data_IF_988282368992
#
_entry.id   IF_988282368992
#
_cell.length_a   1.000
_cell.length_b   1.000
_cell.length_c   1.000
_cell.angle_alpha   90.00
_cell.angle_beta   90.00
_cell.angle_gamma   90.00
#
_symmetry.space_group_name_H-M   'P 1'
#
loop_
_entity.id
_entity.type
_entity.pdbx_description
1 polymer ?
#
# COMPACT_ATOMS: atom_id res chain seq x y z
N UNK A 1 -6.43 -0.24 -32.34
CA UNK A 1 -5.18 -0.23 -30.54
C UNK A 1 -4.63 -1.79 -30.71
N UNK A 2 -3.46 -1.31 -30.95
CA UNK A 2 -2.31 -2.39 -31.32
C UNK A 2 -2.46 -3.11 -30.17
N UNK A 3 -2.54 -4.15 -29.99
CA UNK A 3 -3.06 -5.17 -28.98
C UNK A 3 -1.08 -5.21 -27.51
N UNK A 4 -0.29 -4.70 -28.26
CA UNK A 4 1.17 -4.53 -27.56
C UNK A 4 0.72 -3.19 -26.82
N UNK A 5 -0.16 -2.18 -27.11
CA UNK A 5 -0.65 -1.17 -26.34
C UNK A 5 -1.44 -1.28 -25.13
N UNK A 6 -2.09 -2.20 -25.02
CA UNK A 6 -3.13 -2.61 -24.39
C UNK A 6 -2.26 -3.61 -23.16
N UNK A 7 -1.92 -3.99 -23.62
CA UNK A 7 -0.49 -5.30 -22.75
C UNK A 7 0.05 -4.42 -22.33
N UNK A 8 0.83 -3.50 -22.75
CA UNK A 8 1.51 -2.21 -21.66
C UNK A 8 1.20 -1.31 -20.68
N UNK A 9 -0.31 -1.64 -20.84
CA UNK A 9 -1.16 -0.51 -20.11
C UNK A 9 -1.50 -1.50 -19.32
N UNK A 10 -1.79 -2.61 -18.68
CA UNK A 10 -2.09 -3.90 -17.94
C UNK A 10 -1.22 -3.95 -17.76
N UNK A 11 0.17 -4.16 -17.98
CA UNK A 11 1.35 -4.82 -17.63
C UNK A 11 1.80 -2.95 -15.95
N UNK A 12 1.68 -2.20 -16.68
CA UNK A 12 2.06 -1.09 -15.95
C UNK A 12 1.05 -0.48 -14.75
N UNK A 13 -0.36 -1.18 -15.13
CA UNK A 13 -1.86 -1.48 -14.14
C UNK A 13 -1.42 -2.20 -13.02
N UNK A 14 -0.72 -3.55 -12.88
CA UNK A 14 -0.44 -4.25 -11.96
C UNK A 14 0.61 -3.87 -11.44
N UNK A 15 1.52 -3.13 -12.11
CA UNK A 15 2.91 -2.52 -11.17
C UNK A 15 2.55 -1.78 -10.43
N UNK A 16 1.78 -0.50 -11.11
CA UNK A 16 1.19 0.73 -9.89
C UNK A 16 0.38 0.22 -9.41
N UNK A 17 -0.25 -1.09 -9.38
CA UNK A 17 -1.29 -1.21 -8.34
C UNK A 17 -0.78 -1.77 -6.89
N UNK A 18 0.14 -2.59 -6.98
CA UNK A 18 1.27 -3.09 -6.07
C UNK A 18 1.35 -2.33 -5.03
N UNK A 19 1.40 -1.50 -4.81
CA UNK A 19 2.14 -0.21 -3.48
C UNK A 19 0.65 -0.16 -3.28
N UNK A 20 -0.61 0.02 -3.68
CA UNK A 20 -1.90 0.55 -3.25
C UNK A 20 -2.75 -1.29 -2.70
N UNK A 21 -2.59 -2.09 -3.21
CA UNK A 21 -3.07 -3.06 -2.87
C UNK A 21 -2.29 -3.67 -1.33
N UNK A 22 -0.98 -2.92 -1.14
CA UNK A 22 -0.45 -3.83 -0.09
C UNK A 22 -0.81 -2.78 1.25
N UNK A 23 -1.15 -1.49 0.99
CA UNK A 23 -1.38 -0.66 1.57
C UNK A 23 -2.83 -1.19 2.26
N UNK A 24 -3.94 -0.81 1.50
CA UNK A 24 -4.92 -1.33 1.49
C UNK A 24 -5.35 -2.41 2.25
N UNK A 25 -4.58 -3.32 2.15
CA UNK A 25 -4.57 -4.76 2.93
C UNK A 25 -4.25 -4.39 4.27
N UNK A 26 -2.97 -3.44 4.40
CA UNK A 26 -2.48 -3.49 5.99
C UNK A 26 -3.64 -2.24 6.53
N UNK A 27 -4.05 -1.17 5.49
CA UNK A 27 -5.53 -0.03 6.49
C UNK A 27 -6.70 -1.44 7.03
N UNK A 28 -6.62 -2.62 6.10
CA UNK A 28 -7.67 -3.26 6.34
C UNK A 28 -7.89 -4.03 7.60
N UNK A 29 -6.39 -4.56 7.89
CA UNK A 29 -6.59 -5.44 9.28
C UNK A 29 -6.82 -3.82 10.26
N UNK A 30 -5.59 -2.82 10.31
CA UNK A 30 -5.71 -1.76 11.55
C UNK A 30 -7.48 -1.46 11.76
N UNK A 31 -7.91 -1.14 10.73
CA UNK A 31 -9.56 -0.68 10.65
C UNK A 31 -10.46 -1.90 11.20
N UNK A 32 -10.08 -3.02 10.70
CA UNK A 32 -10.97 -4.10 10.91
C UNK A 32 -11.00 -4.68 12.65
N UNK A 33 -9.93 -3.83 13.14
CA UNK A 33 -9.64 -3.70 14.73
C UNK A 33 -10.05 -2.49 15.35
N UNK A 34 -10.76 -1.80 15.11
CA UNK A 34 -11.19 -0.54 14.99
C UNK A 34 -10.09 0.72 15.53
N UNK A 35 -9.49 0.44 14.36
CA UNK A 35 -8.20 1.64 14.79
C UNK A 35 -8.00 2.23 13.08
N UNK A 36 -8.59 3.72 13.38
CA UNK A 36 -8.18 4.20 11.87
C UNK A 36 -7.46 4.65 11.67
N UNK A 37 -6.78 4.51 10.23
CA UNK A 37 -5.55 4.66 10.40
C UNK A 37 -4.99 5.66 9.30
N UNK A 38 -5.01 6.54 9.14
CA UNK A 38 -4.36 7.65 8.10
C UNK A 38 -3.02 7.83 7.90
N UNK A 39 -2.48 7.09 9.09
CA UNK A 39 -0.93 7.17 8.93
C UNK A 39 -0.41 6.38 7.94
N UNK A 40 -1.17 5.67 7.35
CA UNK A 40 -0.67 4.35 5.92
C UNK A 40 0.85 5.17 5.07
N UNK A 41 0.59 6.58 4.43
CA UNK A 41 1.24 7.28 3.55
C UNK A 41 2.75 7.27 4.48
N UNK A 42 2.74 7.95 5.93
CA UNK A 42 4.25 7.73 5.95
C UNK A 42 4.97 6.98 6.88
N UNK A 43 3.89 5.83 7.32
CA UNK A 43 4.39 4.15 7.36
C UNK A 43 4.86 3.75 5.87
N UNK A 44 4.16 3.83 4.53
CA UNK A 44 5.52 3.89 3.68
C UNK A 44 6.36 4.68 3.17
N UNK A 45 6.26 5.57 3.22
CA UNK A 45 7.15 6.73 2.97
C UNK A 45 8.65 6.18 4.24
N UNK A 46 8.27 6.18 5.01
CA UNK A 46 9.42 5.51 6.01
C UNK A 46 9.99 4.62 5.56
N UNK A 47 9.63 3.43 5.51
CA UNK A 47 9.69 2.25 4.49
C UNK A 47 10.70 1.93 3.21
N UNK A 48 9.90 3.08 2.63
CA UNK A 48 10.69 3.61 1.60
C UNK A 48 12.25 3.50 1.26
N UNK A 49 12.50 4.65 2.16
CA UNK A 49 13.40 5.88 3.00
C UNK A 49 14.76 4.51 3.70
N UNK A 50 14.12 3.78 4.40
CA UNK A 50 14.70 2.90 5.69
C UNK A 50 15.32 1.65 4.05
N UNK A 51 14.49 1.20 3.56
CA UNK A 51 14.52 0.55 2.07
C UNK A 51 15.95 0.91 0.94
N UNK A 52 15.41 2.11 0.64
CA UNK A 52 16.55 2.37 -0.58
C UNK A 52 17.89 3.32 0.52
N UNK A 53 17.69 3.48 1.74
CA UNK A 53 19.08 4.13 1.72
C UNK A 53 19.76 2.40 2.41
N UNK A 54 19.38 1.40 3.25
CA UNK A 54 19.80 0.40 3.46
C UNK A 54 20.64 -0.66 1.90
N UNK A 55 19.33 -0.04 1.42
CA UNK A 55 19.95 -0.90 -0.36
C UNK A 55 21.56 -0.34 -0.74
N UNK A 56 21.02 0.77 -0.87
CA UNK A 56 22.19 2.23 -0.85
C UNK A 56 23.79 1.44 -0.54
N UNK A 57 23.77 1.19 0.56
CA UNK A 57 24.94 0.89 1.96
C UNK A 57 25.46 -0.28 1.57
N UNK A 58 24.25 -1.29 1.78
CA UNK A 58 24.64 -2.86 1.72
C UNK A 58 24.60 -3.46 0.52
N UNK A 59 24.05 -2.56 -0.84
CA UNK A 59 24.11 -3.48 -2.16
C UNK A 59 23.37 -4.60 -1.83
N UNK A 60 22.23 -4.69 -1.09
CA UNK A 60 21.23 -6.05 -1.16
C UNK A 60 20.23 -5.43 -0.99
N UNK A 61 19.17 -5.99 -1.82
CA UNK A 61 17.50 -5.95 -1.76
C UNK A 61 17.14 -6.38 -0.58
N UNK A 62 17.47 -7.45 -0.49
CA UNK A 62 16.47 -8.14 0.76
C UNK A 62 17.29 -7.46 2.02
N UNK A 63 18.35 -6.66 2.23
CA UNK A 63 18.50 -6.28 3.40
C UNK A 63 17.54 -5.08 3.58
N UNK A 64 17.78 -4.17 2.34
CA UNK A 64 16.64 -3.50 2.15
C UNK A 64 15.18 -3.42 2.71
N UNK A 65 15.09 -4.60 1.85
CA UNK A 65 13.17 -4.94 2.57
C UNK A 65 12.95 -5.11 4.19
N UNK A 66 13.69 -5.99 4.58
CA UNK A 66 14.23 -5.84 6.03
C UNK A 66 14.38 -4.84 6.41
N UNK A 67 15.09 -3.79 6.33
CA UNK A 67 14.99 -2.50 7.15
C UNK A 67 13.91 -1.80 7.17
N UNK A 68 12.92 -2.15 5.50
CA UNK A 68 11.62 -1.00 5.78
C UNK A 68 10.57 -1.45 6.03
N UNK A 69 10.86 -3.05 6.54
CA UNK A 69 9.67 -3.81 7.53
C UNK A 69 9.45 -3.02 8.54
N UNK A 70 11.23 -3.02 9.17
CA UNK A 70 11.25 -3.11 10.30
C UNK A 70 11.08 -1.56 10.86
N UNK A 71 11.50 -0.22 9.80
CA UNK A 71 11.19 0.83 10.36
C UNK A 71 9.59 1.15 10.30
N UNK A 72 8.97 0.58 9.11
CA UNK A 72 7.44 0.36 9.48
C UNK A 72 6.05 0.18 10.29
N UNK A 73 7.27 -0.90 10.86
CA UNK A 73 6.54 -1.66 12.06
C UNK A 73 6.84 -1.25 13.70
N UNK A 74 8.13 0.15 13.19
CA UNK A 74 8.29 0.91 14.66
C UNK A 74 7.07 2.29 14.38
N UNK A 75 7.59 2.81 13.27
CA UNK A 75 6.06 3.92 13.01
C UNK A 75 5.18 3.48 13.54
N UNK A 76 4.28 2.41 13.16
CA UNK A 76 3.48 1.41 13.32
C UNK A 76 3.04 1.37 14.42
N UNK A 77 4.05 0.88 15.27
CA UNK A 77 3.92 0.65 17.01
C UNK A 77 4.04 1.99 17.19
N UNK A 78 4.66 3.37 17.02
CA UNK A 78 4.01 4.33 17.80
C UNK A 78 3.24 4.76 17.32
N UNK A 79 2.37 4.65 16.48
CA UNK A 79 0.98 5.54 16.06
C UNK A 79 -0.19 4.36 17.63
N UNK A 80 0.27 3.16 17.55
CA UNK A 80 -0.28 2.17 18.16
C UNK A 80 0.10 2.40 19.64
N UNK A 81 0.81 2.74 20.38
CA UNK A 81 1.23 3.23 21.46
C UNK A 81 0.01 4.50 22.01
N UNK A 82 0.32 5.61 21.45
CA UNK A 82 -0.72 6.53 21.00
C UNK A 82 -2.09 6.80 21.45
N UNK A 83 -2.37 5.71 20.04
CA UNK A 83 -3.61 5.28 20.21
C UNK A 83 -4.28 4.18 20.48
N UNK A 84 -3.61 3.25 21.65
CA UNK A 84 -4.19 2.40 22.20
C UNK A 84 -3.89 2.27 23.51
N UNK A 85 -2.54 2.88 23.76
CA UNK A 85 -1.78 2.74 25.24
C UNK A 85 -2.44 3.68 25.81
N UNK A 86 -1.72 4.89 25.33
CA UNK A 86 -2.73 6.49 25.65
C UNK A 86 -3.54 6.81 25.02
N UNK A 87 -4.87 5.87 24.41
CA UNK A 87 -5.68 6.41 24.30
C UNK A 87 -6.03 7.69 23.37
N UNK A 88 -5.51 8.10 22.99
CA UNK A 88 -5.13 9.41 21.96
C UNK A 88 -6.09 9.17 20.93
N UNK A 89 -6.09 10.75 20.59
CA UNK A 89 -6.84 10.84 18.94
C UNK A 89 -6.38 9.81 17.99
N UNK A 90 -6.72 9.02 17.32
CA UNK A 90 -6.06 8.27 16.31
C UNK A 90 -5.67 8.80 15.00
N UNK A 91 -7.06 10.00 14.59
CA UNK A 91 -6.58 10.76 13.44
C UNK A 91 -5.46 11.26 13.67
N UNK A 92 -5.28 12.18 14.83
CA UNK A 92 -4.30 13.15 14.91
C UNK A 92 -2.59 12.40 14.93
N UNK A 93 -2.65 11.05 15.80
CA UNK A 93 -1.62 10.05 15.87
C UNK A 93 -1.14 10.04 14.10
N UNK A 94 -1.98 9.52 13.29
CA UNK A 94 -1.66 9.17 11.68
C UNK A 94 -1.26 10.60 11.36
N UNK A 95 -2.11 11.70 11.38
CA UNK A 95 -1.80 12.87 10.71
C UNK A 95 0.09 13.10 11.09
N UNK A 96 0.08 12.87 12.56
CA UNK A 96 1.55 13.31 13.02
C UNK A 96 3.01 12.40 12.54
N UNK A 97 2.27 10.55 12.13
CA UNK A 97 3.46 10.13 11.69
C UNK A 97 3.75 10.36 10.07
N UNK A 98 2.25 10.78 8.93
CA UNK A 98 2.57 11.53 8.13
C UNK A 98 3.76 12.61 8.19
N UNK A 99 3.35 13.26 9.08
CA UNK A 99 4.54 14.73 9.30
C UNK A 99 6.07 14.14 9.59
N UNK A 100 5.39 13.22 10.75
CA UNK A 100 6.93 13.15 10.82
C UNK A 100 7.68 12.14 10.02
N UNK A 101 7.34 11.36 9.00
CA UNK A 101 7.67 10.62 8.10
C UNK A 101 8.72 11.56 7.16
N UNK A 102 7.75 12.43 6.63
CA UNK A 102 7.89 13.51 5.54
C UNK A 102 9.14 14.12 6.24
N UNK A 103 9.15 15.00 6.70
CA UNK A 103 10.04 15.17 8.13
C UNK A 103 11.62 14.95 8.15
N UNK A 104 11.26 13.51 8.86
CA UNK A 104 12.56 12.78 9.00
C UNK A 104 12.92 11.98 7.31
N UNK A 105 12.61 11.49 6.90
CA UNK A 105 12.80 11.01 5.40
C UNK A 105 13.70 12.09 5.13
N UNK A 106 13.07 13.12 4.47
CA UNK A 106 14.01 14.14 3.60
C UNK A 106 15.60 14.64 5.08
N UNK A 107 15.00 14.88 6.09
CA UNK A 107 16.48 15.48 6.78
C UNK A 107 17.51 14.48 6.60
N UNK A 108 17.34 13.10 7.46
CA UNK A 108 18.19 11.85 6.91
C UNK A 108 18.67 11.65 5.80
N UNK A 109 17.77 11.85 4.58
CA UNK A 109 18.36 11.69 3.84
C UNK A 109 19.32 12.71 2.77
N UNK A 110 18.95 14.06 3.80
CA UNK A 110 20.08 14.81 2.88
C UNK A 110 21.19 15.04 3.95
N UNK A 111 21.24 14.25 5.10
CA UNK A 111 22.30 14.43 6.40
C UNK A 111 23.09 13.51 5.82
N UNK A 112 23.24 12.24 5.71
CA UNK A 112 23.51 10.79 5.30
C UNK A 112 24.07 10.87 3.88
N UNK A 113 23.02 11.48 2.63
CA UNK A 113 23.90 11.24 1.35
C UNK A 113 23.96 12.70 0.64
N UNK A 114 23.82 13.73 1.10
CA UNK A 114 23.92 15.07 0.83
C UNK A 114 23.25 15.22 -0.61
N UNK A 115 22.44 14.24 -1.23
CA UNK A 115 21.80 14.71 -2.12
C UNK A 115 19.93 14.48 -2.53
N UNK A 116 20.20 16.22 -1.21
CA UNK A 116 18.58 16.54 -1.45
C UNK A 116 17.75 15.98 -1.17
N UNK A 117 17.75 15.57 0.08
CA UNK A 117 17.13 14.41 0.82
C UNK A 117 17.11 12.71 -0.51
N UNK A 118 17.13 12.74 -1.33
CA UNK A 118 17.55 11.21 -2.12
C UNK A 118 18.11 10.28 -1.47
N UNK A 119 18.16 9.02 -1.91
CA UNK A 119 19.21 8.18 -1.59
C UNK A 119 20.07 8.40 -3.06
N UNK A 120 21.30 7.57 -3.27
CA UNK A 120 21.92 6.75 -4.47
C UNK A 120 21.52 5.85 -5.04
N UNK A 121 21.49 6.57 -6.55
CA UNK A 121 20.98 4.92 -7.20
C UNK A 121 21.54 3.75 -6.93
N UNK A 122 20.58 2.62 -6.94
CA UNK A 122 20.75 1.30 -6.39
C UNK A 122 21.91 0.72 -7.50
N UNK A 123 22.96 0.11 -7.30
CA UNK A 123 23.44 -1.29 -7.77
C UNK A 123 22.24 -2.10 -7.88
N UNK A 124 22.88 -3.35 -8.51
CA UNK A 124 21.87 -4.43 -9.58
C UNK A 124 21.31 -5.07 -8.18
N UNK A 125 22.84 -5.24 -7.44
CA UNK A 125 22.28 -6.12 -6.26
C UNK A 125 21.38 -5.61 -5.47
N UNK A 126 21.07 -4.15 -5.61
CA UNK A 126 20.57 -3.10 -4.04
C UNK A 126 18.77 -3.09 -4.90
N UNK A 127 18.59 -4.12 -5.65
CA UNK A 127 17.25 -3.68 -6.24
C UNK A 127 16.55 -5.08 -6.60
N UNK A 128 15.40 -5.53 -6.64
CA UNK A 128 14.89 -6.76 -7.16
C UNK A 128 14.76 -6.95 -8.59
N UNK A 129 15.38 -7.46 -9.27
CA UNK A 129 15.14 -7.70 -10.44
C UNK A 129 13.60 -8.25 -10.97
N UNK A 130 13.28 -8.14 -12.40
CA UNK A 130 12.19 -9.04 -12.65
C UNK A 130 12.10 -10.51 -12.96
N UNK A 131 11.15 -11.01 -12.09
CA UNK A 131 11.50 -12.78 -12.22
C UNK A 131 10.66 -13.12 -13.62
N UNK A 132 11.46 -13.67 -14.52
CA UNK A 132 10.80 -14.77 -15.96
C UNK A 132 10.20 -15.79 -15.43
N UNK A 133 8.99 -16.08 -15.74
CA UNK A 133 8.37 -17.25 -14.91
C UNK A 133 9.22 -18.41 -16.01
N UNK A 134 8.99 -19.94 -15.68
CA UNK A 134 9.18 -20.71 -16.61
C UNK A 134 7.58 -20.68 -17.66
N UNK A 135 8.77 -21.24 -18.51
CA UNK A 135 8.24 -21.46 -19.85
C UNK A 135 7.68 -19.85 -20.43
N UNK A 136 7.96 -18.86 -19.97
CA UNK A 136 7.48 -17.91 -20.65
C UNK A 136 8.05 -17.49 -22.07
N UNK A 137 9.34 -18.01 -22.31
CA UNK A 137 9.86 -18.09 -23.78
C UNK A 137 9.79 -19.29 -24.63
N UNK A 138 9.52 -20.05 -24.24
CA UNK A 138 8.66 -21.18 -24.41
C UNK A 138 6.61 -21.06 -25.64
N UNK A 139 6.28 -20.20 -24.59
CA UNK A 139 4.77 -20.11 -25.00
C UNK A 139 5.27 -18.58 -25.94
N UNK A 140 6.11 -17.73 -25.56
CA UNK A 140 6.30 -16.21 -26.28
C UNK A 140 5.79 -16.67 -28.47
N UNK A 141 5.92 -17.82 -28.73
CA UNK A 141 5.35 -17.80 -30.06
C UNK A 141 4.20 -18.24 -30.63
N UNK A 142 3.27 -18.46 -29.00
CA UNK A 142 1.62 -18.63 -29.21
C UNK A 142 1.10 -17.12 -29.39
N UNK A 143 0.75 -16.76 -30.95
CA UNK A 143 -0.49 -15.78 -30.82
C UNK A 143 -1.48 -15.96 -29.45
N UNK A 144 -1.85 -14.39 -28.92
CA UNK A 144 -2.55 -14.11 -28.07
C UNK A 144 -2.20 -14.76 -26.76
N UNK A 145 -1.74 -16.17 -26.94
CA UNK A 145 -1.46 -16.55 -25.32
C UNK A 145 0.19 -16.05 -24.63
N UNK A 146 0.98 -16.68 -25.70
CA UNK A 146 2.64 -15.72 -25.73
C UNK A 146 2.30 -14.91 -25.37
N UNK A 147 1.93 -13.70 -25.51
CA UNK A 147 2.33 -11.50 -25.27
C UNK A 147 1.45 -11.93 -23.78
N UNK A 148 0.27 -12.51 -23.56
CA UNK A 148 -0.30 -12.12 -22.12
C UNK A 148 0.64 -13.20 -21.21
N UNK A 149 0.98 -14.30 -21.24
CA UNK A 149 1.93 -14.77 -20.39
C UNK A 149 3.10 -13.99 -19.97
N UNK A 150 3.49 -13.73 -21.14
CA UNK A 150 5.20 -13.34 -20.84
C UNK A 150 5.14 -12.18 -20.47
N UNK A 151 4.16 -10.63 -21.26
CA UNK A 151 4.25 -9.34 -20.70
C UNK A 151 3.22 -9.23 -19.66
N UNK A 152 2.16 -10.01 -19.06
CA UNK A 152 0.88 -9.79 -17.96
C UNK A 152 1.31 -10.30 -16.98
N UNK A 153 1.85 -12.09 -16.97
CA UNK A 153 1.83 -12.79 -15.87
C UNK A 153 3.36 -12.93 -15.58
N UNK A 154 4.50 -12.91 -16.34
CA UNK A 154 5.71 -12.86 -15.99
C UNK A 154 6.80 -11.79 -16.08
N UNK A 155 7.59 -11.70 -15.78
CA UNK A 155 8.32 -10.19 -15.64
C UNK A 155 7.96 -9.39 -15.06
N UNK A 156 6.93 -9.94 -13.75
CA UNK A 156 7.27 -8.77 -12.34
C UNK A 156 8.02 -9.23 -11.34
N UNK A 157 8.75 -8.06 -10.48
CA UNK A 157 9.09 -8.13 -9.33
C UNK A 157 8.48 -9.13 -8.22
N UNK A 158 9.10 -9.94 -7.73
CA UNK A 158 8.82 -11.10 -6.06
C UNK A 158 7.83 -9.96 -5.62
N UNK A 159 7.55 -8.74 -5.16
CA UNK A 159 6.75 -7.90 -4.48
C UNK A 159 5.37 -7.91 -4.73
N UNK A 160 5.06 -8.03 -6.45
CA UNK A 160 4.04 -8.15 -7.22
C UNK A 160 3.23 -9.70 -7.32
N UNK A 161 3.98 -10.42 -7.45
CA UNK A 161 3.51 -12.03 -6.34
C UNK A 161 3.21 -11.95 -4.81
N UNK A 162 3.81 -11.67 -4.55
CA UNK A 162 3.59 -11.66 -2.74
C UNK A 162 2.16 -10.31 -2.66
N UNK A 163 2.08 -9.54 -3.33
CA UNK A 163 0.84 -8.32 -2.85
C UNK A 163 -0.53 -9.70 -3.04
N UNK A 164 -0.37 -9.87 -4.43
CA UNK A 164 -1.41 -10.95 -5.26
C UNK A 164 -1.98 -12.07 -4.53
N UNK A 165 -0.59 -12.77 -3.43
CA UNK A 165 -1.08 -13.75 -2.55
C UNK A 165 -1.57 -13.23 -1.22
N UNK A 166 -0.80 -11.91 -0.97
CA UNK A 166 -1.81 -11.13 0.43
C UNK A 166 -3.19 -10.94 0.39
N UNK A 167 -3.74 -11.09 -0.89
CA UNK A 167 -5.05 -10.90 -0.93
C UNK A 167 -5.86 -11.72 -0.33
N UNK A 168 -4.86 -13.40 -1.10
CA UNK A 168 -5.74 -14.57 -0.80
C UNK A 168 -5.69 -15.11 1.18
N UNK A 169 -4.37 -14.72 1.21
CA UNK A 169 -3.77 -15.04 2.76
C UNK A 169 -4.74 -13.96 3.64
N UNK A 170 -5.23 -12.66 2.98
CA UNK A 170 -6.06 -11.82 4.26
C UNK A 170 -7.68 -11.76 4.22
N UNK A 171 -7.76 -12.52 2.93
CA UNK A 171 -9.42 -13.49 2.87
C UNK A 171 -9.26 -14.13 3.91
N UNK A 172 -8.14 -15.55 4.21
CA UNK A 172 -8.55 -16.64 4.50
C UNK A 172 -8.28 -16.26 6.31
N UNK A 173 -7.39 -14.96 6.71
CA UNK A 173 -6.88 -15.01 8.55
C UNK A 173 -7.65 -14.45 8.70
N UNK A 174 -9.14 -13.02 8.20
CA UNK A 174 -10.10 -12.16 7.95
C UNK A 174 -11.01 -13.03 8.39
N UNK A 175 -11.75 -14.14 7.39
CA UNK A 175 -13.45 -14.64 7.26
C UNK A 175 -13.15 -16.04 7.35
N UNK A 176 -11.84 -16.82 7.57
CA UNK A 176 -12.22 -18.10 7.81
C UNK A 176 -11.33 -18.43 9.28
N UNK A 177 -10.35 -18.09 9.76
CA UNK A 177 -9.72 -18.18 10.89
C UNK A 177 -10.13 -17.37 12.13
N UNK A 178 -10.11 -17.80 13.78
CA UNK A 178 -11.07 -17.62 15.03
C UNK A 178 -9.98 -16.49 15.19
N UNK A 179 -8.70 -15.81 14.78
CA UNK A 179 -8.17 -14.28 14.85
C UNK A 179 -8.78 -13.49 14.59
N UNK A 180 -9.56 -13.24 12.95
CA UNK A 180 -10.40 -12.93 12.20
C UNK A 180 -11.36 -12.61 12.91
N UNK A 181 -12.45 -13.72 13.45
CA UNK A 181 -13.70 -13.47 13.64
C UNK A 181 -13.40 -12.20 14.73
N UNK A 182 -12.21 -12.42 16.09
CA UNK A 182 -12.30 -11.94 16.93
C UNK A 182 -11.63 -10.39 16.82
N UNK A 183 -10.86 -10.45 15.65
CA UNK A 183 -10.40 -9.13 15.39
C UNK A 183 -11.84 -8.13 14.60
N UNK A 184 -12.41 -8.50 13.73
CA UNK A 184 -13.86 -7.88 13.25
C UNK A 184 -14.87 -7.58 14.79
N UNK A 185 -14.92 -8.60 15.47
CA UNK A 185 -15.89 -8.37 16.98
C UNK A 185 -14.91 -7.17 17.66
N UNK A 186 -13.68 -7.10 17.71
CA UNK A 186 -13.29 -6.04 17.84
C UNK A 186 -13.72 -4.95 17.62
N UNK A 187 -13.30 -4.37 16.12
CA UNK A 187 -14.13 -3.52 15.13
C UNK A 187 -15.64 -2.82 16.07
N UNK A 188 -16.56 -3.97 16.01
CA UNK A 188 -17.64 -3.85 15.60
C UNK A 188 -18.02 -3.41 17.62
N UNK A 189 -17.46 -4.45 18.10
CA UNK A 189 -18.06 -4.26 19.84
C UNK A 189 -17.24 -4.64 20.56
N UNK A 190 -16.09 -3.02 21.12
CA UNK A 190 -14.75 -4.08 21.49
C UNK A 190 -15.15 -4.44 23.38
N UNK A 191 -16.37 -3.59 23.88
CA UNK A 191 -16.96 -3.94 25.32
C UNK A 191 -17.39 -5.65 25.58
N UNK A 192 -18.13 -5.68 24.25
CA UNK A 192 -19.20 -7.38 24.34
C UNK A 192 -17.49 -8.22 23.75
N UNK A 193 -16.05 -8.00 23.45
CA UNK A 193 -15.29 -9.10 23.18
C UNK A 193 -14.43 -8.48 24.57
N UNK A 194 -14.01 -8.05 25.10
CA UNK A 194 -14.15 -7.93 26.38
C UNK A 194 -14.49 -8.65 27.91
N UNK A 195 -15.95 -8.97 27.64
CA UNK A 195 -17.03 -9.28 28.38
C UNK A 195 -16.60 -11.01 28.47
N UNK A 196 -16.56 -10.81 27.14
CA UNK A 196 -15.72 -12.66 26.44
C UNK A 196 -14.77 -13.28 26.94
N UNK A 197 -13.59 -12.21 28.01
CA UNK A 197 -12.53 -12.96 28.53
C UNK A 197 -11.19 -12.54 27.51
N UNK A 198 -11.64 -12.08 25.99
CA UNK A 198 -10.68 -11.95 25.11
C UNK A 198 -9.68 -10.39 25.28
N UNK A 199 -8.68 -10.02 25.19
CA UNK A 199 -8.07 -8.86 25.56
C UNK A 199 -8.26 -8.32 24.37
N UNK A 200 -8.54 -7.09 23.94
CA UNK A 200 -8.96 -6.19 23.31
C UNK A 200 -7.66 -5.63 22.75
N UNK A 201 -6.73 -4.77 23.85
CA UNK A 201 -5.51 -4.45 23.43
C UNK A 201 -4.82 -5.31 22.73
N UNK A 202 -4.40 -6.39 23.33
CA UNK A 202 -3.45 -7.54 22.83
C UNK A 202 -4.38 -7.90 20.60
N UNK A 203 -5.35 -7.75 21.16
CA UNK A 203 -6.31 -7.78 19.49
C UNK A 203 -5.74 -6.87 18.40
N UNK A 204 -5.75 -5.62 19.12
CA UNK A 204 -5.60 -4.37 18.19
C UNK A 204 -3.65 -3.92 17.81
N UNK A 205 -2.94 -4.72 19.15
CA UNK A 205 -1.73 -4.51 19.14
C UNK A 205 -1.05 -5.54 17.75
N UNK A 206 -2.07 -7.18 17.57
CA UNK A 206 -1.91 -7.89 16.70
C UNK A 206 -2.26 -7.07 15.20
N UNK A 207 -2.86 -6.48 15.13
CA UNK A 207 -3.52 -6.02 13.91
C UNK A 207 -2.65 -4.69 13.56
N UNK A 208 -2.37 -3.74 14.26
CA UNK A 208 -1.33 -2.95 13.72
C UNK A 208 0.02 -3.39 13.63
N UNK A 209 0.79 -4.44 14.02
CA UNK A 209 1.92 -5.61 13.73
C UNK A 209 1.32 -5.73 12.63
N UNK A 210 0.71 -6.60 11.90
CA UNK A 210 0.55 -6.65 10.32
C UNK A 210 0.22 -5.42 9.45
N UNK A 211 0.05 -4.89 10.01
CA UNK A 211 -0.23 -3.35 9.07
C UNK A 211 0.98 -2.70 8.97
N UNK A 212 2.08 -3.02 10.11
CA UNK A 212 3.11 -2.43 9.67
C UNK A 212 4.00 -3.01 8.85
N UNK A 213 4.12 -4.47 8.62
CA UNK A 213 4.87 -5.39 8.15
C UNK A 213 4.22 -5.09 6.30
N UNK A 214 2.84 -5.03 6.29
CA UNK A 214 2.52 -4.82 5.14
C UNK A 214 2.99 -3.51 4.66
N UNK A 215 2.61 -2.33 5.31
CA UNK A 215 2.87 -1.10 4.97
C UNK A 215 4.71 -1.14 4.57
N UNK A 216 5.35 -1.87 5.33
CA UNK A 216 6.69 -2.02 5.02
C UNK A 216 7.19 -2.50 3.40
N UNK A 217 6.29 -3.66 3.35
CA UNK A 217 6.81 -4.20 1.75
C UNK A 217 5.92 -3.26 0.42
N UNK A 218 4.83 -2.67 1.17
CA UNK A 218 4.74 -1.77 0.04
C UNK A 218 5.22 -0.13 0.46
N UNK A 219 5.99 0.61 0.93
CA UNK A 219 7.18 1.11 1.16
C UNK A 219 7.86 0.82 -0.03
N UNK A 220 8.68 -0.63 0.31
CA UNK A 220 10.01 -0.96 -0.12
C UNK A 220 10.52 -1.12 -1.45
N UNK A 221 8.85 -1.60 -1.61
CA UNK A 221 8.32 -1.63 -3.40
C UNK A 221 8.93 -0.31 -3.95
N UNK A 222 8.59 0.62 -3.53
CA UNK A 222 8.40 1.93 -4.47
C UNK A 222 9.79 2.38 -4.69
N UNK A 223 10.99 2.28 -3.44
CA UNK A 223 12.36 2.39 -3.79
C UNK A 223 13.02 1.03 -4.50
N UNK A 224 13.09 -0.02 -3.70
CA UNK A 224 13.99 -0.96 -4.47
C UNK A 224 13.33 -2.14 -5.45
N UNK A 225 12.15 -2.08 -6.00
CA UNK A 225 11.36 -2.86 -6.75
C UNK A 225 11.35 -1.15 -7.95
N UNK A 226 10.03 -0.99 -8.20
CA UNK A 226 10.06 -0.13 -8.93
C UNK A 226 10.85 1.24 -9.07
N UNK A 227 11.59 1.54 -8.33
CA UNK A 227 12.34 2.86 -8.28
C UNK A 227 13.53 2.28 -8.39
N UNK A 228 15.18 3.21 -8.62
CA UNK A 228 16.24 2.88 -8.81
C UNK A 228 17.07 3.69 -7.15
N UNK A 229 16.23 3.80 -6.16
CA UNK A 229 16.44 4.62 -4.61
C UNK A 229 14.93 5.29 -4.56
N UNK A 230 15.53 5.74 -3.17
CA UNK A 230 14.84 6.79 -2.88
C UNK A 230 14.12 8.51 -3.27
N UNK A 231 13.28 8.77 -3.23
CA UNK A 231 13.20 10.08 -3.63
C UNK A 231 12.42 11.16 -2.73
N UNK A 232 12.44 11.97 -2.49
CA UNK A 232 11.75 12.42 -1.70
C UNK A 232 10.08 12.55 -2.18
N UNK A 233 8.89 12.53 -0.86
CA UNK A 233 7.97 12.24 -1.07
C UNK A 233 7.09 11.37 -2.27
N UNK A 234 8.07 10.07 -2.36
CA UNK A 234 7.72 9.52 -3.44
C UNK A 234 6.76 8.72 -3.75
N UNK A 235 6.46 8.45 -2.33
CA UNK A 235 4.54 8.08 -2.04
C UNK A 235 3.37 8.63 -2.78
N UNK A 236 3.51 10.07 -2.85
CA UNK A 236 2.56 10.59 -3.55
C UNK A 236 1.07 11.18 -3.11
N UNK A 237 0.69 10.91 -1.71
CA UNK A 237 -0.28 10.59 -1.13
C UNK A 237 -0.78 9.24 -1.75
N UNK A 238 -0.11 7.99 -2.25
CA UNK A 238 -0.29 6.70 -2.41
C UNK A 238 -1.36 6.41 -1.34
N UNK A 239 -0.53 6.82 -0.22
CA UNK A 239 -1.06 5.69 1.22
C UNK A 239 -3.01 6.16 1.45
N UNK A 240 -3.04 7.59 0.83
CA UNK A 240 -4.31 7.91 0.85
C UNK A 240 -5.71 7.82 -0.03
N UNK A 241 -4.69 6.94 -1.35
CA UNK A 241 -5.74 6.67 -2.24
C UNK A 241 -6.13 5.10 -1.56
N UNK A 242 -5.00 4.61 -1.01
CA UNK A 242 -5.18 3.03 -1.03
C UNK A 242 -6.58 3.10 0.68
N UNK A 243 -6.31 3.78 1.49
CA UNK A 243 -7.30 4.39 2.08
C UNK A 243 -8.64 4.48 1.59
N UNK A 244 -8.97 5.32 0.65
CA UNK A 244 -10.42 5.48 -0.45
C UNK A 244 -10.74 4.04 -1.04
N UNK A 245 -9.15 3.40 -1.49
CA UNK A 245 -9.72 1.97 -1.94
C UNK A 245 -10.22 1.16 -0.63
N UNK A 246 -9.74 0.80 0.21
CA UNK A 246 -10.52 0.28 1.06
C UNK A 246 -12.32 0.35 1.53
N UNK A 247 -12.27 1.68 1.68
CA UNK A 247 -13.71 2.49 1.86
C UNK A 247 -14.33 1.82 0.49
N UNK A 248 -14.30 1.94 -0.44
CA UNK A 248 -15.08 1.43 -1.84
C UNK A 248 -14.87 -0.12 -1.98
N UNK A 249 -14.14 -0.57 -1.20
CA UNK A 249 -14.20 -2.31 -1.32
C UNK A 249 -14.93 -2.75 -0.22
N UNK A 250 -15.34 -1.68 0.75
CA UNK A 250 -16.33 -2.00 2.34
C UNK A 250 -15.41 -2.99 3.10
N UNK A 251 -14.30 -3.21 2.85
CA UNK A 251 -13.44 -3.35 3.97
C UNK A 251 -13.31 -5.19 3.94
N UNK A 252 -13.26 -5.88 2.16
CA UNK A 252 -13.49 -6.92 2.06
C UNK A 252 -12.29 -7.21 0.85
N UNK A 253 -11.10 -8.26 1.00
CA UNK A 253 -9.63 -8.57 0.67
C UNK A 253 -9.85 -7.95 -0.98
N UNK A 254 -10.98 -9.06 -1.59
CA UNK A 254 -10.91 -9.09 -3.10
C UNK A 254 -11.53 -8.07 -4.04
N UNK A 255 -12.65 -7.05 -3.37
CA UNK A 255 -12.98 -6.19 -3.94
C UNK A 255 -11.90 -4.84 -3.94
N UNK A 256 -10.84 -5.01 -2.93
CA UNK A 256 -9.84 -3.97 -2.36
C UNK A 256 -8.80 -4.49 -3.56
N UNK A 257 -8.66 -5.43 -4.21
CA UNK A 257 -8.03 -5.89 -5.24
C UNK A 257 -8.32 -5.20 -6.22
N UNK A 258 -9.93 -5.36 -6.52
CA UNK A 258 -10.21 -4.87 -7.70
C UNK A 258 -10.23 -2.93 -7.89
N UNK A 259 -10.65 -2.54 -6.71
CA UNK A 259 -10.10 -0.93 -6.36
C UNK A 259 -8.76 -0.54 -6.29
N UNK A 260 -7.74 -1.27 -6.21
CA UNK A 260 -6.41 -1.03 -6.37
C UNK A 260 -5.91 -0.86 -7.90
N UNK A 261 -6.71 -2.22 -8.15
CA UNK A 261 -6.41 -2.55 -9.84
C UNK A 261 -6.84 -1.56 -10.88
N UNK A 262 -8.04 -0.76 -10.21
CA UNK A 262 -8.90 0.50 -11.09
C UNK A 262 -8.18 1.36 -10.62
N UNK A 263 -7.67 1.86 -9.18
CA UNK A 263 -6.70 3.02 -9.16
C UNK A 263 -5.30 3.34 -9.93
N UNK A 264 -4.77 1.74 -10.27
CA UNK A 264 -3.51 1.52 -10.48
C UNK A 264 -4.03 1.55 -12.29
N UNK A 265 -4.53 0.95 -13.00
CA UNK A 265 -5.37 1.52 -14.20
C UNK A 265 -5.27 2.82 -14.96
N UNK A 266 -5.58 3.66 -13.83
CA UNK A 266 -6.28 5.18 -13.69
C UNK A 266 -4.69 6.02 -13.95
N UNK A 267 -3.67 5.40 -13.37
CA UNK A 267 -2.29 5.83 -13.23
C UNK A 267 -1.50 5.93 -14.51
N UNK A 268 -1.37 4.12 -14.88
CA UNK A 268 -1.33 3.54 -16.05
C UNK A 268 -1.61 4.48 -17.05
N UNK A 269 -2.98 4.73 -17.27
CA UNK A 269 -3.41 5.65 -18.30
C UNK A 269 -3.07 7.17 -18.43
N UNK A 270 -3.07 7.61 -17.05
CA UNK A 270 -2.45 9.14 -17.28
C UNK A 270 -1.05 9.13 -17.62
N UNK A 271 -0.25 8.29 -17.25
CA UNK A 271 1.47 8.55 -18.00
C UNK A 271 1.60 8.01 -19.30
N UNK A 272 0.48 7.26 -19.66
CA UNK A 272 0.27 7.09 -20.96
C UNK A 272 -0.40 8.23 -21.68
N UNK A 273 -1.23 9.06 -21.86
CA UNK A 273 -1.95 10.37 -21.98
C UNK A 273 -1.37 11.40 -21.92
N UNK A 274 -0.20 11.65 -20.80
CA UNK A 274 0.76 12.78 -20.84
C UNK A 274 1.37 13.14 -22.41
N UNK A 275 1.22 14.17 -22.95
CA UNK A 275 1.22 14.69 -24.23
C UNK A 275 0.67 14.15 -25.66
N UNK A 276 -0.72 14.15 -24.95
CA UNK A 276 -1.52 13.66 -26.38
C UNK A 276 -2.50 14.54 -26.05
N UNK A 277 -2.61 15.24 -27.61
CA UNK A 277 -3.56 15.88 -28.37
C UNK A 277 -4.68 15.20 -28.49
N UNK A 278 -5.70 15.60 -27.55
CA UNK A 278 -7.16 15.22 -27.95
C UNK A 278 -7.84 16.31 -28.77
N UNK A 279 -8.49 16.13 -30.00
CA UNK A 279 -8.89 17.34 -31.01
C UNK A 279 -8.20 18.55 -31.50
N UNK A 280 -6.47 17.83 -31.39
CA UNK A 280 -5.68 19.42 -32.12
C UNK A 280 -5.82 20.75 -30.34
N UNK A 281 -6.28 20.05 -29.00
CA UNK A 281 -5.64 20.57 -28.05
C UNK A 281 -4.62 19.77 -27.23
N UNK A 282 -4.27 20.35 -27.00
CA UNK A 282 -3.27 19.72 -25.62
C UNK A 282 -3.52 19.99 -24.42
N UNK A 283 -3.59 18.48 -23.88
CA UNK A 283 -4.77 18.56 -22.64
C UNK A 283 -4.20 18.59 -21.62
N UNK A 284 -3.93 19.67 -20.31
CA UNK A 284 -2.97 20.13 -19.66
C UNK A 284 -2.85 18.55 -18.60
N UNK A 285 -1.57 18.50 -18.27
CA UNK A 285 -0.78 17.76 -17.40
C UNK A 285 -1.77 17.19 -16.19
N UNK A 286 -2.11 18.52 -15.56
CA UNK A 286 -2.57 18.87 -14.20
C UNK A 286 -4.42 18.08 -14.14
N UNK A 287 -4.49 18.39 -15.57
CA UNK A 287 -6.35 17.70 -15.64
C UNK A 287 -5.88 15.99 -15.61
N UNK A 288 -4.90 15.44 -16.43
CA UNK A 288 -5.18 14.33 -16.58
C UNK A 288 -4.98 13.37 -14.60
N UNK A 289 -3.45 14.63 -14.18
CA UNK A 289 -3.28 14.36 -12.78
C UNK A 289 -4.97 14.25 -12.18
N UNK A 290 -5.84 15.09 -11.91
CA UNK A 290 -7.19 15.06 -11.20
C UNK A 290 -7.76 13.84 -11.93
N UNK A 291 -7.02 12.74 -12.91
CA UNK A 291 -8.51 11.74 -13.35
C UNK A 291 -8.58 10.98 -11.93
N UNK A 292 -7.76 10.05 -11.49
CA UNK A 292 -8.23 9.63 -10.31
C UNK A 292 -9.03 9.97 -9.18
N UNK A 293 -8.99 11.20 -8.78
CA UNK A 293 -9.37 12.19 -7.90
C UNK A 293 -10.94 12.09 -7.69
N UNK A 294 -11.00 12.73 -9.53
CA UNK A 294 -12.40 13.35 -9.75
C UNK A 294 -13.31 11.47 -9.82
N UNK A 295 -12.84 10.47 -10.32
CA UNK A 295 -13.13 9.24 -10.34
C UNK A 295 -14.11 8.89 -8.89
N UNK A 296 -12.53 8.97 -8.00
CA UNK A 296 -12.84 8.38 -6.33
C UNK A 296 -13.99 9.31 -6.43
N UNK A 297 -14.51 11.12 -6.67
CA UNK A 297 -15.40 11.62 -5.91
C UNK A 297 -16.89 11.21 -6.50
N UNK A 298 -16.79 11.12 -7.63
CA UNK A 298 -18.10 10.18 -8.59
C UNK A 298 -18.03 9.12 -8.21
N UNK A 299 -17.36 8.22 -7.34
CA UNK A 299 -17.93 6.68 -7.38
C UNK A 299 -18.77 6.71 -5.79
N UNK A 300 -17.54 8.00 -4.96
CA UNK A 300 -18.22 8.26 -3.37
C UNK A 300 -20.00 8.14 -3.76
N UNK A 301 -20.18 9.15 -4.59
CA UNK A 301 -20.93 10.36 -5.01
C UNK A 301 -22.61 9.57 -5.28
N UNK A 302 -22.28 8.31 -6.47
CA UNK A 302 -23.48 7.77 -6.78
C UNK A 302 -23.36 5.93 -6.81
N UNK A 303 -21.67 5.61 -6.70
CA UNK A 303 -22.24 4.44 -7.43
C UNK A 303 -21.93 2.67 -6.09
N UNK A 304 -21.32 3.36 -5.28
CA UNK A 304 -20.82 2.78 -3.95
C UNK A 304 -21.91 3.00 -2.88
N UNK A 305 -22.96 2.50 -2.60
CA UNK A 305 -24.05 2.33 -1.80
C UNK A 305 -23.41 2.35 -0.21
N UNK A 306 -23.87 2.48 0.49
CA UNK A 306 -23.45 2.49 2.01
C UNK A 306 -22.39 1.93 2.39
N UNK A 307 -21.20 2.49 2.38
CA UNK A 307 -20.13 2.16 2.98
C UNK A 307 -20.26 1.97 4.32
N UNK A 308 -20.08 1.10 5.26
CA UNK A 308 -20.14 1.38 6.70
C UNK A 308 -18.99 0.82 7.26
N UNK A 309 -17.88 1.63 7.50
CA UNK A 309 -17.01 1.06 8.74
C UNK A 309 -17.34 0.15 9.63
N UNK A 310 -16.10 -0.15 10.73
CA UNK A 310 -16.66 -0.91 11.84
C UNK A 310 -16.83 0.49 12.74
N UNK A 311 -17.15 0.21 13.59
CA UNK A 311 -18.34 0.97 14.68
C UNK A 311 -17.38 1.84 15.39
N UNK A 312 -16.57 0.67 16.15
CA UNK A 312 -15.47 1.20 17.12
C UNK A 312 -14.03 1.73 16.14
N UNK A 313 -14.13 2.06 14.80
CA UNK A 313 -12.85 3.17 14.27
C UNK A 313 -13.45 4.29 14.71
N UNK A 314 -11.97 4.42 14.85
CA UNK A 314 -11.85 5.98 15.45
C UNK A 314 -11.65 6.30 17.02
N UNK A 315 -12.57 5.10 18.02
CA UNK A 315 -12.96 5.48 19.24
C UNK A 315 -11.87 4.66 19.88
N UNK A 316 -11.41 5.34 20.80
CA UNK A 316 -10.53 4.52 21.81
C UNK A 316 -11.03 4.05 23.02
N UNK A 317 -10.42 2.82 22.95
CA UNK A 317 -10.95 2.12 24.34
C UNK A 317 -10.66 1.90 25.80
N UNK A 318 -12.00 1.74 26.44
CA UNK A 318 -11.28 2.36 27.76
C UNK A 318 -11.79 0.42 28.55
N UNK A 319 -11.54 0.24 29.38
CA UNK A 319 -11.50 -1.17 30.07
C UNK A 319 -12.57 -0.42 31.37
N UNK A 320 -13.50 -0.65 30.71
CA UNK A 320 -14.86 -1.02 32.35
C UNK A 320 -14.19 -2.07 33.31
N UNK A 321 -14.30 -1.38 34.71
CA UNK A 321 -13.64 -2.27 35.84
C UNK A 321 -15.14 -2.52 36.20
#
# INVERSE_FOLDING_TARGET
MDLSIILSILDATIRLSTPLLLACLAGMYSERSGIFDIGLEGKMLSAAFAAGAVAAISGSAWLGLLAGMIVSLGTTLLQGVAAISLKGNQLIAGVAINMLAAGMTTFLGQTWFHQGGRTPALSAGGRFEPITLPFANELAGVPILGPIYADLISGHYILVYIAFIMVAVTYFVLFRTRFGLRLRAVGENPKAVDTAGISVVRLRYQAIIITGLLCGLAGAYFSIAQGSGFGNNMTAGKGYIALAALIFAKWKPVPAMFTCLLFGFLDALQIRLQGAELFGIDIPVQAIQALPYVLTVVLLAGFIGKAVGPKAGGVPYTKER
#
